data_IF_620281303447
#
_entry.id   IF_620281303447
#
_cell.length_a   1.000
_cell.length_b   1.000
_cell.length_c   1.000
_cell.angle_alpha   90.00
_cell.angle_beta   90.00
_cell.angle_gamma   90.00
#
_symmetry.space_group_name_H-M   'P 1'
#
loop_
_entity.id
_entity.type
_entity.pdbx_description
1 polymer ?
#
# COMPACT_ATOMS: atom_id res chain seq x y z
N UNK A 1 52.68 8.96 58.55
CA UNK A 1 52.86 9.45 57.20
C UNK A 1 51.86 9.49 56.13
N UNK A 2 51.27 10.51 55.73
CA UNK A 2 50.23 10.85 55.30
C UNK A 2 49.71 9.80 53.55
N UNK A 3 48.62 9.06 53.66
CA UNK A 3 48.10 8.36 52.66
C UNK A 3 47.86 9.99 51.76
N UNK A 4 48.14 10.04 50.33
CA UNK A 4 47.97 10.41 48.98
C UNK A 4 48.14 10.02 48.07
N UNK A 5 47.94 9.87 47.29
CA UNK A 5 46.90 10.05 45.98
C UNK A 5 46.58 9.75 44.83
N UNK A 6 45.00 8.99 45.04
CA UNK A 6 43.83 8.73 43.82
C UNK A 6 44.12 9.82 42.80
N UNK A 7 44.56 9.62 41.47
CA UNK A 7 44.15 10.14 40.20
C UNK A 7 43.11 9.38 39.29
N UNK A 8 42.15 10.31 39.06
CA UNK A 8 40.71 9.37 38.38
C UNK A 8 40.41 9.57 37.11
N UNK A 9 40.08 9.21 36.64
CA UNK A 9 39.14 9.60 35.51
C UNK A 9 40.05 9.44 33.98
N UNK A 10 39.86 8.56 33.54
CA UNK A 10 40.21 8.39 31.64
C UNK A 10 38.67 8.63 31.37
N UNK A 11 38.66 10.29 31.08
CA UNK A 11 37.27 10.33 30.38
C UNK A 11 37.22 10.65 29.34
N UNK A 12 36.76 9.04 28.77
CA UNK A 12 36.21 8.90 27.24
C UNK A 12 34.79 9.55 27.07
N UNK A 13 34.46 11.02 26.96
CA UNK A 13 33.54 10.91 26.36
C UNK A 13 33.11 10.85 25.06
N UNK A 14 32.05 9.24 25.46
CA UNK A 14 31.58 8.66 24.20
C UNK A 14 30.38 9.87 23.83
N UNK A 15 30.58 10.76 23.04
CA UNK A 15 29.57 11.49 22.51
C UNK A 15 28.63 10.26 21.32
N UNK A 16 27.34 9.85 21.94
CA UNK A 16 26.56 9.14 21.54
C UNK A 16 25.67 10.13 20.70
N UNK A 17 26.19 10.48 19.56
CA UNK A 17 25.36 11.28 18.36
C UNK A 17 24.21 10.23 18.24
N UNK A 18 23.31 10.39 18.91
CA UNK A 18 21.69 9.73 19.03
C UNK A 18 21.18 10.62 17.45
N UNK A 19 21.65 9.55 16.37
CA UNK A 19 20.94 10.15 15.04
C UNK A 19 19.45 9.67 15.64
N UNK A 20 18.62 10.71 15.65
CA UNK A 20 17.34 10.33 15.50
C UNK A 20 16.98 10.69 14.29
N UNK A 21 17.14 9.16 13.57
CA UNK A 21 16.37 9.24 12.54
C UNK A 21 15.42 9.42 12.07
N UNK A 22 14.78 9.80 11.94
CA UNK A 22 12.79 10.55 11.85
C UNK A 22 12.18 9.05 11.22
N UNK A 23 11.73 8.06 11.46
CA UNK A 23 11.04 6.88 10.81
C UNK A 23 9.68 8.04 9.54
N UNK A 24 10.60 7.65 9.06
CA UNK A 24 9.21 8.33 7.70
C UNK A 24 8.52 8.01 7.70
N UNK A 25 6.85 8.14 8.36
CA UNK A 25 5.90 7.43 8.22
C UNK A 25 5.57 6.73 6.87
N UNK A 26 5.30 5.44 6.63
CA UNK A 26 4.88 5.11 5.28
C UNK A 26 3.59 5.22 4.97
N UNK A 27 3.29 6.03 3.57
CA UNK A 27 2.36 6.38 3.23
C UNK A 27 1.88 4.86 2.41
N UNK A 28 0.60 4.56 2.51
CA UNK A 28 -0.43 3.32 1.90
C UNK A 28 -1.24 3.91 1.38
N UNK A 29 -2.29 3.45 0.54
CA UNK A 29 -3.67 3.24 -0.15
C UNK A 29 -4.40 2.62 0.32
N UNK A 30 -5.61 2.66 0.05
CA UNK A 30 -6.27 1.66 0.40
C UNK A 30 -6.89 0.98 -0.25
N UNK A 31 -7.21 -0.14 -0.56
CA UNK A 31 -7.12 -1.31 -1.75
C UNK A 31 -8.83 -1.40 -1.68
N UNK A 32 -9.12 -1.87 -3.18
CA UNK A 32 -10.76 -2.13 -3.36
C UNK A 32 -11.08 -3.54 -2.33
N UNK A 33 -11.91 -3.23 -1.48
CA UNK A 33 -12.75 -4.47 -0.68
C UNK A 33 -13.96 -4.96 -1.63
N UNK A 34 -14.61 -6.14 -1.01
CA UNK A 34 -15.80 -6.32 -1.57
C UNK A 34 -16.80 -5.29 -1.10
N UNK A 35 -17.08 -4.82 0.08
CA UNK A 35 -17.74 -3.71 0.71
C UNK A 35 -17.86 -2.52 0.14
N UNK A 36 -16.80 -2.05 -0.81
CA UNK A 36 -16.27 -0.92 -1.58
C UNK A 36 -15.44 0.11 -0.61
N UNK A 37 -15.77 -0.20 0.83
CA UNK A 37 -14.76 0.30 1.89
C UNK A 37 -14.11 -0.01 3.15
N UNK A 38 -13.51 0.41 3.58
CA UNK A 38 -11.81 0.64 4.58
C UNK A 38 -12.96 1.10 5.67
N UNK A 39 -12.65 0.60 6.86
CA UNK A 39 -13.36 0.93 8.33
C UNK A 39 -12.12 1.74 9.02
N UNK A 40 -11.98 2.80 9.17
CA UNK A 40 -11.64 3.73 10.22
C UNK A 40 -12.14 3.58 11.88
N UNK A 41 -11.11 2.86 12.64
CA UNK A 41 -11.44 2.29 14.07
C UNK A 41 -11.08 2.98 15.10
N UNK A 42 -11.94 2.93 16.30
CA UNK A 42 -11.61 4.02 17.71
C UNK A 42 -9.89 2.47 17.86
N UNK A 43 -10.01 1.86 18.13
CA UNK A 43 -8.82 0.37 17.98
C UNK A 43 -8.61 -0.46 17.17
N UNK A 44 -7.51 -1.26 17.28
CA UNK A 44 -7.37 -2.59 16.59
C UNK A 44 -8.02 -4.03 16.56
N UNK A 45 -9.44 -3.84 16.26
CA UNK A 45 -10.55 -4.82 16.44
C UNK A 45 -11.68 -4.54 15.40
N UNK A 46 -12.45 -5.48 15.17
CA UNK A 46 -14.12 -5.31 14.62
C UNK A 46 -14.97 -4.86 15.77
N UNK A 47 -14.68 -5.02 17.06
CA UNK A 47 -15.55 -4.77 17.57
C UNK A 47 -15.51 -3.27 18.54
N UNK A 48 -14.47 -2.56 17.88
CA UNK A 48 -13.88 -1.19 18.03
C UNK A 48 -15.36 -0.07 17.28
N UNK A 49 -15.42 1.43 17.90
CA UNK A 49 -16.02 1.98 17.53
C UNK A 49 -15.77 2.41 15.86
N UNK A 50 -16.84 2.61 14.95
CA UNK A 50 -16.18 3.26 13.47
C UNK A 50 -16.18 4.60 13.16
N UNK A 51 -15.19 5.47 13.43
CA UNK A 51 -14.79 6.54 12.88
C UNK A 51 -15.05 7.16 11.82
N UNK A 52 -14.73 6.33 10.43
CA UNK A 52 -15.13 7.01 9.40
C UNK A 52 -14.85 5.73 8.10
N UNK A 53 -15.33 5.70 7.35
CA UNK A 53 -15.24 5.14 6.05
C UNK A 53 -14.30 5.54 4.52
N UNK A 54 -13.17 4.90 4.90
CA UNK A 54 -12.19 5.41 3.20
C UNK A 54 -12.66 4.03 2.62
N UNK A 55 -11.74 5.21 1.07
CA UNK A 55 -12.50 4.47 0.08
C UNK A 55 -11.39 4.11 -0.74
N UNK A 56 -11.56 3.13 -1.88
CA UNK A 56 -10.42 2.60 -2.82
C UNK A 56 -9.45 3.74 -3.02
N UNK A 57 -8.20 3.71 -2.96
CA UNK A 57 -7.09 5.09 -3.50
C UNK A 57 -7.21 6.35 -2.48
N UNK A 58 -7.70 5.93 -1.68
CA UNK A 58 -7.17 7.04 -0.11
C UNK A 58 -6.40 7.30 0.45
N UNK A 59 -5.83 8.17 0.40
CA UNK A 59 -3.91 7.50 0.96
C UNK A 59 -4.18 7.92 2.37
N UNK A 60 -3.68 7.08 3.56
CA UNK A 60 -3.24 7.04 4.65
C UNK A 60 -1.85 6.94 4.89
N UNK A 61 -1.23 7.37 6.20
CA UNK A 61 -0.02 7.55 6.69
C UNK A 61 0.10 6.60 7.96
N UNK A 62 1.04 5.70 7.92
CA UNK A 62 1.33 4.60 9.03
C UNK A 62 1.75 4.68 9.81
N UNK A 63 1.32 5.37 11.01
CA UNK A 63 1.81 5.61 12.63
C UNK A 63 2.55 4.46 13.10
N UNK A 64 1.71 3.56 13.80
CA UNK A 64 1.88 2.27 14.26
C UNK A 64 1.06 0.93 13.67
N UNK A 65 1.92 0.09 13.91
CA UNK A 65 1.14 -1.57 13.61
C UNK A 65 1.30 -2.54 15.03
N UNK A 66 -0.29 -3.28 14.90
CA UNK A 66 -0.52 -3.80 15.88
C UNK A 66 -1.17 -5.34 15.42
N UNK A 67 -0.38 -6.11 15.69
CA UNK A 67 -0.67 -7.22 14.95
C UNK A 67 -0.98 -7.06 12.96
N UNK A 68 -2.44 -7.47 12.70
CA UNK A 68 -3.03 -6.96 11.59
C UNK A 68 -3.17 -6.04 11.70
N UNK A 69 -3.21 -5.39 12.71
CA UNK A 69 -3.80 -3.58 12.44
C UNK A 69 -3.20 -2.44 11.94
N UNK A 70 -3.18 -1.37 11.45
CA UNK A 70 -2.28 -0.07 11.34
C UNK A 70 -3.29 1.31 11.95
N UNK A 71 -2.31 1.40 12.84
CA UNK A 71 -3.04 3.08 13.01
C UNK A 71 -2.27 3.75 12.08
N UNK A 72 -3.34 4.38 11.56
CA UNK A 72 -3.12 5.60 10.96
C UNK A 72 -3.60 6.76 10.45
N UNK A 73 -3.13 7.88 9.86
CA UNK A 73 -3.66 8.95 9.96
C UNK A 73 -4.41 9.24 8.04
N UNK A 74 -5.49 9.77 7.90
CA UNK A 74 -6.37 9.69 6.94
C UNK A 74 -5.60 11.09 6.33
N UNK A 75 -6.30 11.60 5.02
CA UNK A 75 -5.62 12.29 4.47
C UNK A 75 -6.18 13.76 5.39
N UNK A 76 -7.38 13.31 5.25
CA UNK A 76 -8.41 14.57 5.98
C UNK A 76 -7.92 14.63 7.67
N UNK A 77 -6.76 14.56 8.10
CA UNK A 77 -5.76 14.04 9.10
C UNK A 77 -6.86 13.50 10.31
N UNK A 78 -7.80 12.77 10.11
CA UNK A 78 -8.67 11.80 10.91
C UNK A 78 -7.53 10.63 11.53
N UNK A 79 -7.35 10.44 12.45
CA UNK A 79 -6.24 9.07 13.04
C UNK A 79 -7.13 8.02 13.51
N UNK A 80 -6.75 6.91 13.44
CA UNK A 80 -7.41 5.80 14.18
C UNK A 80 -7.18 4.57 13.45
N UNK A 81 -7.76 2.86 13.81
CA UNK A 81 -7.08 2.43 13.32
C UNK A 81 -8.17 1.15 12.33
N UNK A 82 -7.32 0.79 11.61
CA UNK A 82 -7.77 -0.02 9.79
C UNK A 82 -7.19 -1.73 9.76
N UNK A 83 -7.65 -2.20 9.38
CA UNK A 83 -7.20 -3.39 8.98
C UNK A 83 -5.75 -3.04 7.39
N UNK A 84 -4.79 -3.33 8.34
CA UNK A 84 -3.23 -3.69 7.66
C UNK A 84 -3.52 -4.52 6.11
N UNK A 85 -3.99 -5.40 6.02
CA UNK A 85 -4.71 -6.31 4.95
C UNK A 85 -5.05 -5.33 3.67
N UNK A 86 -5.36 -4.55 3.78
CA UNK A 86 -6.66 -3.73 3.10
C UNK A 86 -5.67 -2.06 2.31
N UNK A 87 -4.43 -2.17 3.02
CA UNK A 87 -3.62 -0.91 2.45
C UNK A 87 -2.69 -1.90 1.45
N UNK A 88 -1.93 -0.55 0.57
CA UNK A 88 -0.58 -1.04 0.14
C UNK A 88 0.03 0.29 -0.25
N UNK A 89 1.65 -0.17 -0.85
CA UNK A 89 2.24 1.30 -1.34
C UNK A 89 1.69 1.48 -2.68
N UNK A 90 1.93 2.74 -2.98
CA UNK A 90 2.06 3.54 -4.14
C UNK A 90 2.23 2.80 -5.44
N UNK A 91 3.06 1.49 -5.49
CA UNK A 91 2.94 0.92 -6.68
C UNK A 91 1.99 0.40 -6.98
N UNK A 92 0.94 0.34 -6.60
CA UNK A 92 -0.06 -0.43 -6.86
C UNK A 92 -1.38 0.43 -7.36
N UNK A 93 -1.15 1.91 -7.39
CA UNK A 93 -2.48 2.64 -8.20
C UNK A 93 -1.89 3.55 -8.25
N UNK A 94 -1.89 4.31 -9.91
CA UNK A 94 -1.74 4.91 -10.81
C UNK A 94 -0.41 4.86 -11.90
N UNK A 95 0.21 3.68 -11.05
CA UNK A 95 1.02 3.41 -12.05
C UNK A 95 0.49 2.44 -13.73
N UNK A 96 2.10 3.43 -14.46
CA UNK A 96 1.73 2.75 -15.59
C UNK A 96 2.50 1.96 -15.67
N UNK A 97 1.99 0.12 -16.73
CA UNK A 97 2.07 -1.04 -16.42
C UNK A 97 1.92 -0.82 -17.84
N UNK A 98 3.27 -1.96 -18.24
CA UNK A 98 2.79 -1.93 -19.67
C UNK A 98 2.83 -4.08 -20.28
N UNK A 99 1.99 -4.03 -21.00
CA UNK A 99 1.63 -5.43 -21.12
C UNK A 99 2.60 -6.09 -22.05
N UNK A 100 3.15 -7.27 -21.36
CA UNK A 100 4.16 -8.14 -21.75
C UNK A 100 3.71 -9.31 -23.51
N UNK A 101 4.40 -9.75 -23.60
CA UNK A 101 4.27 -10.98 -24.23
C UNK A 101 3.65 -12.15 -23.91
N UNK A 102 2.34 -12.18 -24.70
CA UNK A 102 1.82 -13.79 -24.25
C UNK A 102 1.91 -14.74 -25.51
N UNK A 103 1.53 -16.32 -25.24
CA UNK A 103 2.10 -16.89 -26.05
C UNK A 103 0.86 -16.88 -27.45
N UNK A 104 -0.37 -16.64 -27.10
CA UNK A 104 -1.54 -15.86 -27.84
C UNK A 104 -1.04 -14.86 -28.71
N UNK A 105 -0.34 -13.98 -28.28
CA UNK A 105 0.30 -12.27 -28.58
C UNK A 105 -0.94 -11.43 -28.46
N UNK A 106 -1.77 -11.56 -27.32
CA UNK A 106 -2.62 -10.49 -26.80
C UNK A 106 -3.09 -11.12 -25.71
N UNK A 107 -3.59 -10.22 -24.13
CA UNK A 107 -4.10 -9.90 -23.50
C UNK A 107 -5.36 -9.94 -22.99
N UNK A 108 -6.32 -10.67 -22.88
CA UNK A 108 -7.38 -10.50 -22.36
C UNK A 108 -7.77 -9.50 -21.28
N UNK A 109 -8.78 -8.21 -21.74
CA UNK A 109 -9.16 -7.45 -20.81
C UNK A 109 -10.57 -7.73 -20.36
N UNK A 110 -11.39 -8.22 -18.73
CA UNK A 110 -12.47 -8.63 -18.59
C UNK A 110 -13.37 -7.64 -17.79
N UNK A 111 -14.52 -8.20 -17.81
CA UNK A 111 -15.17 -7.15 -16.99
C UNK A 111 -15.28 -7.25 -15.63
N UNK A 112 -14.14 -7.92 -15.33
CA UNK A 112 -14.32 -8.84 -13.63
C UNK A 112 -12.98 -9.92 -13.61
N UNK A 113 -12.66 -9.58 -11.86
CA UNK A 113 -11.49 -10.45 -11.36
C UNK A 113 -11.65 -11.77 -11.84
N UNK A 114 -11.88 -12.48 -13.12
CA UNK A 114 -11.52 -14.05 -13.29
C UNK A 114 -11.61 -14.36 -14.45
N UNK A 115 -11.39 -15.33 -14.94
CA UNK A 115 -11.73 -16.17 -16.02
C UNK A 115 -12.79 -16.38 -17.05
N UNK A 116 -13.69 -16.34 -16.13
CA UNK A 116 -15.08 -16.64 -16.21
C UNK A 116 -16.10 -15.24 -17.00
N UNK A 117 -15.54 -14.33 -16.33
CA UNK A 117 -16.12 -12.99 -16.31
C UNK A 117 -16.05 -12.74 -18.00
N UNK A 118 -16.30 -12.13 -18.93
CA UNK A 118 -16.48 -11.93 -20.39
C UNK A 118 -15.15 -10.86 -21.03
N UNK A 119 -15.08 -11.12 -21.66
CA UNK A 119 -13.98 -10.56 -22.54
C UNK A 119 -14.36 -9.31 -23.09
N UNK A 120 -14.03 -8.05 -22.64
CA UNK A 120 -14.32 -6.56 -23.15
C UNK A 120 -13.42 -6.41 -24.09
N UNK A 121 -12.48 -6.69 -24.12
CA UNK A 121 -11.30 -6.01 -25.16
C UNK A 121 -10.04 -6.89 -25.42
N UNK A 122 -9.27 -6.59 -26.45
CA UNK A 122 -7.99 -6.91 -26.27
C UNK A 122 -6.66 -6.47 -26.35
N UNK A 123 -6.24 -6.05 -25.52
CA UNK A 123 -4.84 -5.35 -25.41
C UNK A 123 -3.71 -6.25 -25.91
N UNK A 124 -2.35 -5.55 -26.45
CA UNK A 124 -1.31 -6.27 -26.90
C UNK A 124 -0.30 -5.33 -26.61
N UNK A 125 1.04 -6.33 -26.41
CA UNK A 125 2.15 -5.92 -26.21
C UNK A 125 2.96 -4.64 -26.21
N UNK A 126 3.06 -4.68 -25.68
CA UNK A 126 3.41 -2.65 -25.47
C UNK A 126 2.71 -1.47 -25.47
N UNK A 127 1.10 -2.04 -25.17
CA UNK A 127 0.36 -1.24 -24.65
C UNK A 127 0.40 -0.97 -23.04
N UNK A 128 -0.09 0.13 -22.75
CA UNK A 128 0.19 1.06 -21.56
C UNK A 128 -1.11 1.22 -20.86
N UNK A 129 -1.56 0.98 -19.64
CA UNK A 129 -2.78 0.78 -18.71
C UNK A 129 -2.18 0.94 -17.52
N UNK A 130 -3.04 1.83 -16.95
CA UNK A 130 -3.09 2.60 -15.58
C UNK A 130 -3.89 1.78 -14.83
N UNK A 131 -2.74 1.60 -13.60
CA UNK A 131 -2.94 0.58 -12.71
C UNK A 131 -4.42 1.39 -12.12
N UNK A 132 -5.81 0.59 -11.58
CA UNK A 132 -6.46 1.12 -11.24
C UNK A 132 -6.86 0.37 -9.57
N UNK A 133 -6.94 -0.90 -9.74
CA UNK A 133 -7.17 -1.56 -8.65
C UNK A 133 -6.29 -3.00 -8.45
N UNK A 134 -5.90 -3.87 -7.33
CA UNK A 134 -6.16 -5.38 -7.48
C UNK A 134 -6.46 -6.21 -6.81
N UNK A 135 -7.39 -7.42 -7.23
CA UNK A 135 -7.73 -8.33 -6.49
C UNK A 135 -7.45 -10.12 -6.78
N UNK A 136 -6.62 -10.54 -6.05
CA UNK A 136 -5.88 -11.60 -6.04
C UNK A 136 -4.75 -11.31 -7.37
N UNK A 137 -5.23 -12.39 -8.06
CA UNK A 137 -4.14 -12.33 -9.51
C UNK A 137 -4.16 -11.36 -10.43
N UNK A 138 -5.46 -10.67 -10.34
CA UNK A 138 -6.51 -9.71 -11.00
C UNK A 138 -5.82 -8.04 -11.00
N UNK A 139 -6.26 -7.56 -11.98
CA UNK A 139 -6.13 -5.93 -12.06
C UNK A 139 -6.75 -5.59 -13.04
N UNK A 140 -7.32 -4.51 -11.89
CA UNK A 140 -8.03 -3.28 -12.39
C UNK A 140 -7.32 -2.41 -13.45
N UNK A 141 -7.07 -1.96 -14.36
CA UNK A 141 -6.82 -1.25 -15.47
C UNK A 141 -7.27 -0.38 -16.22
N UNK A 142 -6.77 0.88 -16.85
CA UNK A 142 -7.61 1.73 -17.35
C UNK A 142 -6.70 2.17 -18.91
N UNK A 143 -7.09 1.85 -19.55
CA UNK A 143 -6.54 2.23 -20.83
C UNK A 143 -6.16 3.81 -20.94
N UNK A 144 -5.35 3.99 -22.41
CA UNK A 144 -4.85 5.55 -22.42
C UNK A 144 -6.67 5.91 -23.15
N UNK A 145 -7.28 5.13 -23.82
CA UNK A 145 -8.50 5.69 -24.66
C UNK A 145 -10.27 5.82 -23.35
N UNK A 146 -9.71 5.32 -21.70
CA UNK A 146 -10.43 5.76 -20.60
C UNK A 146 -11.18 4.21 -20.60
N UNK A 147 -10.89 3.14 -21.03
CA UNK A 147 -11.70 1.30 -21.31
C UNK A 147 -10.71 1.41 -19.96
N UNK A 148 -11.87 0.91 -19.07
CA UNK A 148 -11.64 0.04 -17.47
C UNK A 148 -11.85 -1.17 -17.83
N UNK A 149 -10.90 -2.31 -17.27
CA UNK A 149 -11.76 -4.07 -17.32
C UNK A 149 -10.35 -4.28 -16.11
N UNK A 150 -10.71 -5.82 -15.83
CA UNK A 150 -9.09 -6.73 -15.26
C UNK A 150 -8.51 -7.50 -16.60
N UNK A 151 -7.37 -7.35 -15.76
CA UNK A 151 -6.10 -8.28 -16.75
C UNK A 151 -5.01 -8.66 -15.95
N UNK A 152 -5.15 -9.98 -16.55
CA UNK A 152 -3.84 -11.08 -15.37
C UNK A 152 -2.41 -10.60 -14.97
N UNK A 153 -2.58 -9.99 -14.02
CA UNK A 153 -0.93 -9.56 -13.58
C UNK A 153 0.26 -10.01 -13.61
N UNK A 154 -0.03 -11.14 -14.10
CA UNK A 154 1.41 -11.77 -15.04
C UNK A 154 1.72 -11.75 -16.03
N UNK A 155 1.10 -10.86 -16.89
CA UNK A 155 1.06 -10.48 -18.07
C UNK A 155 0.95 -8.60 -18.25
N UNK A 156 1.70 -7.98 -16.75
CA UNK A 156 1.69 -6.63 -16.28
C UNK A 156 3.23 -6.35 -15.78
N UNK A 157 3.73 -5.66 -16.61
CA UNK A 157 5.42 -5.50 -16.22
C UNK A 157 5.44 -3.52 -16.02
N UNK A 158 6.93 -3.28 -15.60
CA UNK A 158 7.15 -2.02 -15.24
C UNK A 158 7.71 -1.25 -16.65
#
# INVERSE_FOLDING_TARGET
MLKSVFAPVLAFILAMALTLGAAMAETLYVKQTNDGYLNLRSGPGVGFDILQRMYPGDQVEVLEVSGTWARVRHEGGRMGWTSGKFLEARLAFGQMLTVVQTSDGYLNLRSGPGSDYDIIRRIYPGDRVRLLDAQGAWRRVELVNGVVGWAHGRYLAR
#
